data_IF_735710157306
#
_entry.id   IF_735710157306
#
_cell.length_a   1.000
_cell.length_b   1.000
_cell.length_c   1.000
_cell.angle_alpha   90.00
_cell.angle_beta   90.00
_cell.angle_gamma   90.00
#
_symmetry.space_group_name_H-M   'P 1'
#
loop_
_entity.id
_entity.type
_entity.pdbx_description
1 polymer ?
#
# COMPACT_ATOMS: atom_id res chain seq x y z
N UNK A 1 -4.12 6.82 15.69
CA UNK A 1 -4.19 7.58 14.18
C UNK A 1 -5.13 7.48 13.30
N UNK A 2 -6.08 8.22 13.14
CA UNK A 2 -7.18 7.75 12.09
C UNK A 2 -6.42 7.71 10.47
N UNK A 3 -6.23 6.98 9.92
CA UNK A 3 -5.89 6.65 8.59
C UNK A 3 -6.95 7.07 7.82
N UNK A 4 -7.14 7.61 6.60
CA UNK A 4 -7.70 7.96 5.46
C UNK A 4 -8.32 6.98 4.63
N UNK A 5 -9.09 6.29 5.38
CA UNK A 5 -10.08 5.17 4.56
C UNK A 5 -10.75 5.41 3.21
N UNK A 6 -10.80 6.49 3.06
CA UNK A 6 -11.59 7.52 1.97
C UNK A 6 -10.87 7.58 0.50
N UNK A 7 -9.47 7.96 0.81
CA UNK A 7 -8.25 8.00 0.15
C UNK A 7 -7.75 6.94 -0.49
N UNK A 8 -8.09 5.45 0.10
CA UNK A 8 -7.07 4.47 -0.42
C UNK A 8 -7.13 4.11 -1.75
N UNK A 9 -6.48 3.64 -2.41
CA UNK A 9 -6.35 3.59 -3.61
C UNK A 9 -6.61 2.01 -3.89
N UNK A 10 -7.78 2.22 -5.18
CA UNK A 10 -8.51 0.94 -5.41
C UNK A 10 -7.28 -0.08 -6.30
N UNK A 11 -7.45 -1.14 -6.09
CA UNK A 11 -6.87 -2.18 -7.00
C UNK A 11 -7.28 -3.48 -6.65
N UNK A 12 -7.41 -3.49 -8.10
CA UNK A 12 -7.67 -5.28 -8.29
C UNK A 12 -7.00 -6.69 -8.27
N UNK A 13 -5.66 -6.29 -7.94
CA UNK A 13 -5.17 -7.73 -7.68
C UNK A 13 -3.80 -7.51 -6.77
N UNK A 14 -3.04 -8.03 -5.73
CA UNK A 14 -1.80 -7.73 -5.12
C UNK A 14 -1.00 -7.37 -6.13
N UNK A 15 -0.77 -7.80 -6.90
CA UNK A 15 0.26 -7.45 -8.38
C UNK A 15 -0.06 -5.83 -8.79
N UNK A 16 -0.79 -5.39 -8.34
CA UNK A 16 -1.26 -3.91 -8.76
C UNK A 16 -0.87 -3.05 -7.44
N UNK A 17 -0.28 -3.51 -6.12
CA UNK A 17 -0.19 -2.68 -5.27
C UNK A 17 1.47 -2.87 -5.80
N UNK A 18 2.22 -3.63 -5.54
CA UNK A 18 3.38 -3.54 -5.70
C UNK A 18 3.96 -2.78 -7.02
N UNK A 19 3.20 -2.83 -8.19
CA UNK A 19 3.04 -1.81 -9.59
C UNK A 19 3.36 -0.69 -9.22
N UNK A 20 2.21 -0.21 -8.16
CA UNK A 20 1.76 1.54 -7.63
C UNK A 20 3.18 1.63 -6.84
N UNK A 21 3.20 0.44 -5.88
CA UNK A 21 4.59 1.47 -5.09
C UNK A 21 5.93 1.62 -5.87
N UNK A 22 5.94 0.28 -6.94
CA UNK A 22 7.07 0.62 -8.06
C UNK A 22 7.66 1.85 -8.39
N UNK A 23 6.13 2.32 -9.02
CA UNK A 23 6.23 3.64 -9.69
C UNK A 23 6.46 4.87 -8.89
N UNK A 24 6.06 4.94 -7.81
CA UNK A 24 6.10 6.13 -6.63
C UNK A 24 7.48 6.59 -6.61
N UNK A 25 8.49 6.17 -6.66
CA UNK A 25 9.69 6.35 -5.88
C UNK A 25 9.48 7.13 -4.77
N UNK A 26 10.65 7.39 -4.13
CA UNK A 26 11.04 8.17 -2.75
C UNK A 26 10.99 9.49 -3.57
N UNK A 27 10.68 10.74 -3.05
CA UNK A 27 11.06 12.28 -2.61
C UNK A 27 12.68 12.42 -3.00
N UNK A 28 13.25 11.92 -2.61
CA UNK A 28 14.82 11.71 -2.79
C UNK A 28 15.45 11.24 -4.33
N UNK A 29 15.07 10.79 -4.79
CA UNK A 29 15.04 9.60 -6.11
C UNK A 29 15.39 8.44 -5.86
N UNK A 30 15.36 7.65 -4.44
CA UNK A 30 15.46 6.27 -4.68
C UNK A 30 14.62 5.74 -4.56
N UNK A 31 14.73 4.12 -4.39
CA UNK A 31 13.89 3.19 -4.69
C UNK A 31 12.77 2.99 -3.94
N UNK A 32 11.81 2.58 -3.78
CA UNK A 32 10.84 2.60 -2.55
C UNK A 32 10.95 0.74 -2.31
N UNK A 33 11.34 -0.23 -1.66
CA UNK A 33 10.82 -1.18 -1.11
C UNK A 33 10.12 -1.80 -0.02
N UNK A 34 9.18 -3.01 -0.07
CA UNK A 34 8.16 -2.79 0.25
C UNK A 34 9.01 -3.78 2.05
N UNK A 35 9.02 -3.31 3.16
CA UNK A 35 9.38 -3.79 4.25
C UNK A 35 8.08 -4.49 4.91
N UNK A 36 7.10 -4.38 5.12
CA UNK A 36 5.61 -5.25 5.69
C UNK A 36 4.53 -4.73 4.95
N UNK A 37 3.52 -5.55 5.37
CA UNK A 37 2.40 -5.72 4.96
C UNK A 37 1.49 -6.07 5.77
N UNK A 38 -0.05 -5.30 5.82
CA UNK A 38 -0.72 -5.11 7.14
C UNK A 38 -2.19 -5.35 6.65
N UNK A 39 -2.71 -6.30 7.09
CA UNK A 39 -4.38 -6.66 6.46
C UNK A 39 -5.25 -6.03 7.33
N UNK A 40 -5.73 -4.79 7.09
CA UNK A 40 -6.95 -4.39 8.12
C UNK A 40 -8.49 -4.23 7.82
N UNK A 41 -9.02 -4.44 8.67
CA UNK A 41 -10.46 -4.52 8.65
C UNK A 41 -10.69 -2.75 8.90
N UNK A 42 -12.34 -2.63 8.41
CA UNK A 42 -12.42 -0.94 8.33
C UNK A 42 -14.10 -1.05 8.36
N UNK A 43 -14.96 -0.58 8.74
CA UNK A 43 -16.31 -0.45 8.89
C UNK A 43 -16.80 -1.64 7.82
N UNK A 44 -16.43 -2.88 8.12
CA UNK A 44 -16.80 -4.22 7.20
C UNK A 44 -16.10 -4.07 5.63
N UNK A 45 -15.22 -3.34 5.68
CA UNK A 45 -14.55 -3.51 4.43
C UNK A 45 -13.02 -3.92 4.93
N UNK A 46 -12.15 -4.20 3.54
CA UNK A 46 -10.76 -5.04 3.59
C UNK A 46 -10.20 -4.17 2.93
N UNK A 47 -8.73 -3.56 3.63
CA UNK A 47 -7.40 -2.56 3.20
C UNK A 47 -6.41 -3.03 3.46
N UNK A 48 -5.46 -3.08 2.38
CA UNK A 48 -4.36 -3.92 3.01
C UNK A 48 -2.71 -2.30 2.61
N UNK A 49 -2.16 -2.58 3.98
CA UNK A 49 -1.64 -1.08 4.45
C UNK A 49 0.12 -1.91 4.02
N UNK A 50 0.73 -1.48 3.02
CA UNK A 50 2.21 -1.63 2.45
C UNK A 50 2.63 -1.01 3.07
N UNK A 51 3.69 -1.13 4.03
CA UNK A 51 4.63 -0.26 4.39
C UNK A 51 6.10 -0.31 3.42
N UNK A 52 6.90 0.37 3.35
CA UNK A 52 8.01 0.54 2.47
C UNK A 52 9.24 1.52 2.89
N UNK A 53 10.70 1.65 2.74
CA UNK A 53 11.44 2.01 3.17
C UNK A 53 12.84 2.46 2.12
N UNK A 54 12.72 3.34 1.52
CA UNK A 54 14.03 4.16 0.80
C UNK A 54 14.92 3.61 1.07
N UNK A 55 15.48 2.94 -0.16
CA UNK A 55 17.22 2.34 -0.03
C UNK A 55 17.96 3.25 0.08
N UNK A 56 17.66 4.51 -0.78
CA UNK A 56 18.88 5.74 -0.57
C UNK A 56 18.63 6.09 0.64
N UNK A 57 17.58 6.72 1.17
CA UNK A 57 17.06 7.93 2.51
C UNK A 57 16.81 7.40 3.48
N UNK A 58 16.30 6.10 3.65
CA UNK A 58 15.70 5.48 4.50
C UNK A 58 14.02 5.89 5.15
N UNK A 59 13.84 6.91 4.38
CA UNK A 59 12.27 7.37 4.29
C UNK A 59 11.83 6.25 4.39
N UNK A 60 10.20 6.24 5.50
CA UNK A 60 9.24 5.21 5.16
C UNK A 60 8.04 5.69 4.38
N UNK A 61 7.48 5.33 3.68
CA UNK A 61 6.40 5.40 3.21
C UNK A 61 5.12 4.34 3.58
N UNK A 62 3.87 4.79 3.61
CA UNK A 62 3.00 3.64 3.74
C UNK A 62 1.75 3.79 2.91
N UNK A 63 1.49 2.84 2.09
CA UNK A 63 0.37 2.71 1.32
C UNK A 63 -0.23 2.12 1.59
N UNK A 64 -2.13 2.37 1.52
CA UNK A 64 -3.29 2.57 1.73
C UNK A 64 -4.09 1.65 0.46
N UNK A 65 -4.39 0.06 0.19
CA UNK A 65 -5.24 -0.38 -0.67
C UNK A 65 -6.29 -0.52 -0.24
N UNK A 66 -7.33 -0.43 -1.27
CA UNK A 66 -8.65 -1.07 -1.04
C UNK A 66 -8.95 -2.25 -2.19
N UNK A 67 -8.56 -3.32 -1.59
CA UNK A 67 -8.88 -4.62 -1.88
C UNK A 67 -9.88 -5.27 -2.17
N UNK A 68 -11.35 -4.43 -1.69
CA UNK A 68 -12.36 -5.56 -1.41
C UNK A 68 -13.14 -5.95 -2.63
N UNK A 69 -12.45 -5.14 -4.06
CA UNK A 69 -12.95 -5.81 -5.20
C UNK A 69 -12.55 -7.58 -5.62
N UNK A 70 -11.35 -7.66 -4.49
CA UNK A 70 -10.91 -9.06 -4.76
C UNK A 70 -10.77 -10.18 -4.20
N UNK A 71 -10.50 -9.14 -2.68
CA UNK A 71 -10.50 -10.28 -1.46
C UNK A 71 -11.32 -10.90 -1.20
N UNK A 72 -11.11 -11.94 -0.94
CA UNK A 72 -11.38 -13.57 -0.60
C UNK A 72 -12.30 -14.27 -1.83
N UNK A 73 -12.15 -13.46 -3.21
CA UNK A 73 -13.07 -14.40 -4.46
C UNK A 73 -11.49 -14.97 -4.82
N UNK A 74 -12.03 -16.50 -4.73
CA UNK A 74 -11.33 -17.66 -5.47
C UNK A 74 -11.95 -17.99 -6.52
#
# INVERSE_FOLDING_TARGET
>A
MDRDYGAAIKVDSVAQEYLHVARQGCSCGGQLRPTGQVLLEHKGCHYDLLKTRCQTCGNHTEFLFDINSFFGRR
#
